data_IF_068754984942
#
_entry.id   IF_068754984942
#
_cell.length_a   1.000
_cell.length_b   1.000
_cell.length_c   1.000
_cell.angle_alpha   90.00
_cell.angle_beta   90.00
_cell.angle_gamma   90.00
#
_symmetry.space_group_name_H-M   'P 1'
#
loop_
_entity.id
_entity.type
_entity.pdbx_description
1 polymer ?
#
# COMPACT_ATOMS: atom_id res chain seq x y z
N UNK A 1 -29.88 -17.25 7.93
CA UNK A 1 -30.33 -15.64 7.61
C UNK A 1 -28.93 -15.28 8.62
N UNK A 2 -28.15 -14.34 8.35
CA UNK A 2 -27.17 -13.30 8.94
C UNK A 2 -27.96 -12.43 9.32
N UNK A 3 -27.85 -12.04 10.71
CA UNK A 3 -28.42 -10.75 11.09
C UNK A 3 -27.74 -9.40 10.59
N UNK A 4 -28.29 -8.54 11.08
CA UNK A 4 -27.60 -7.46 10.68
C UNK A 4 -25.96 -6.88 11.19
N UNK A 5 -24.77 -6.83 10.39
CA UNK A 5 -23.94 -6.27 11.04
C UNK A 5 -23.94 -4.93 11.18
N UNK A 6 -24.17 -4.65 13.12
CA UNK A 6 -24.24 -3.42 13.41
C UNK A 6 -23.37 -2.86 13.73
N UNK A 7 -22.98 -1.24 13.38
CA UNK A 7 -21.58 -1.06 14.20
C UNK A 7 -21.43 -0.90 15.53
N UNK A 8 -22.66 -1.14 15.94
CA UNK A 8 -22.34 -1.41 17.97
C UNK A 8 -21.93 -2.95 17.90
N UNK A 9 -22.01 -3.64 17.20
CA UNK A 9 -21.66 -5.16 17.84
C UNK A 9 -20.22 -5.24 17.38
N UNK A 10 -19.50 -4.46 16.25
CA UNK A 10 -18.45 -4.37 16.10
C UNK A 10 -17.33 -3.20 17.46
N UNK A 11 -17.61 -2.61 18.40
CA UNK A 11 -16.97 -2.24 18.85
C UNK A 11 -17.51 -2.76 20.66
N UNK A 12 -17.92 -3.57 20.40
CA UNK A 12 -18.46 -3.98 21.98
C UNK A 12 -17.53 -4.30 22.80
N UNK A 13 -16.65 -4.54 22.23
CA UNK A 13 -14.91 -4.61 22.80
C UNK A 13 -13.76 -3.49 22.77
N UNK A 14 -13.39 -2.81 23.48
CA UNK A 14 -11.71 -1.79 22.90
C UNK A 14 -10.43 -2.93 22.55
N UNK A 15 -10.49 -2.42 20.75
CA UNK A 15 -9.40 -3.51 20.36
C UNK A 15 -8.10 -3.81 21.43
N UNK A 16 -8.01 -4.98 21.42
CA UNK A 16 -6.68 -4.96 22.37
C UNK A 16 -5.49 -5.38 21.45
N UNK A 17 -4.40 -4.98 21.85
CA UNK A 17 -2.98 -5.26 20.86
C UNK A 17 -2.56 -7.13 20.95
N UNK A 18 -2.70 -7.18 19.46
CA UNK A 18 -2.57 -8.71 19.14
C UNK A 18 -1.50 -9.16 19.92
N UNK A 19 -1.38 -10.60 19.95
CA UNK A 19 0.26 -11.10 20.50
C UNK A 19 0.96 -11.00 19.63
N UNK A 20 2.25 -11.27 19.71
CA UNK A 20 3.35 -11.17 18.98
C UNK A 20 3.33 -12.27 17.96
N UNK A 21 3.05 -11.94 16.59
CA UNK A 21 2.68 -12.60 15.36
C UNK A 21 3.43 -12.10 14.10
N UNK A 22 4.01 -12.53 12.96
CA UNK A 22 4.94 -12.11 11.91
C UNK A 22 3.79 -11.40 10.98
N UNK A 23 4.16 -10.28 10.90
CA UNK A 23 3.61 -9.17 10.71
C UNK A 23 4.22 -9.28 8.69
N UNK A 24 3.22 -9.26 7.88
CA UNK A 24 3.61 -9.33 6.33
C UNK A 24 4.08 -8.00 5.79
N UNK A 25 4.47 -7.52 5.36
CA UNK A 25 5.26 -6.28 5.19
C UNK A 25 5.58 -5.96 3.58
N UNK A 26 4.65 -4.89 3.18
CA UNK A 26 4.67 -4.51 1.51
C UNK A 26 5.09 -3.13 1.20
N UNK A 27 5.85 -2.84 0.73
CA UNK A 27 6.54 -1.78 0.56
C UNK A 27 6.38 -1.18 -0.66
N UNK A 28 5.11 -0.03 -1.17
CA UNK A 28 4.80 0.51 -2.08
C UNK A 28 6.09 1.49 -2.44
N UNK A 29 6.97 0.57 -4.02
CA UNK A 29 7.75 1.51 -4.13
C UNK A 29 7.54 3.03 -5.44
N UNK A 30 8.72 4.01 -4.77
CA UNK A 30 8.79 5.07 -5.69
C UNK A 30 9.00 5.09 -6.74
N UNK A 31 8.83 5.42 -8.01
CA UNK A 31 8.93 5.55 -9.11
C UNK A 31 10.07 6.79 -8.76
N UNK A 32 11.10 6.92 -9.23
CA UNK A 32 11.57 7.82 -9.05
C UNK A 32 11.90 8.94 -10.29
N UNK A 33 12.13 9.96 -10.52
CA UNK A 33 12.49 11.29 -12.05
C UNK A 33 14.14 11.36 -12.21
N UNK A 34 14.51 11.40 -12.99
CA UNK A 34 15.88 12.46 -13.10
C UNK A 34 15.66 13.76 -13.65
N UNK A 35 16.24 14.96 -13.46
CA UNK A 35 16.42 16.38 -13.83
C UNK A 35 15.56 16.34 -14.73
N UNK A 36 15.70 15.88 -16.33
CA UNK A 36 14.44 15.83 -17.28
C UNK A 36 13.48 16.03 -17.00
N UNK A 37 12.56 15.26 -15.90
CA UNK A 37 11.71 14.51 -15.35
C UNK A 37 11.03 13.20 -16.34
N UNK A 38 12.35 12.42 -17.18
CA UNK A 38 11.97 11.35 -17.00
C UNK A 38 12.26 10.06 -16.29
N UNK A 39 11.62 8.92 -16.38
CA UNK A 39 11.74 7.85 -15.00
C UNK A 39 13.18 7.42 -15.03
N UNK A 40 13.88 7.95 -13.94
CA UNK A 40 15.48 7.20 -13.44
C UNK A 40 14.94 5.44 -13.58
N UNK A 41 15.02 4.65 -14.76
CA UNK A 41 15.45 2.91 -14.10
C UNK A 41 15.78 2.59 -13.38
N UNK A 42 17.36 3.12 -13.60
CA UNK A 42 19.01 2.68 -12.29
C UNK A 42 18.41 2.52 -11.25
N UNK A 43 17.68 4.04 -10.97
CA UNK A 43 17.61 4.50 -9.33
C UNK A 43 16.38 3.37 -8.75
N UNK A 44 15.00 3.46 -9.70
CA UNK A 44 14.11 2.91 -9.80
C UNK A 44 14.56 1.30 -9.47
N UNK A 45 15.49 0.14 -9.90
CA UNK A 45 16.08 -0.96 -9.68
C UNK A 45 16.93 -1.04 -8.52
N UNK A 46 17.54 0.05 -8.46
CA UNK A 46 18.32 0.03 -6.56
C UNK A 46 17.65 0.38 -5.95
N UNK A 47 16.29 0.81 -5.63
CA UNK A 47 15.46 1.44 -4.82
C UNK A 47 14.70 -0.25 -4.26
N UNK A 48 14.00 -0.84 -5.53
CA UNK A 48 13.57 -2.24 -5.84
C UNK A 48 14.54 -3.62 -4.69
N UNK A 49 15.87 -3.50 -5.15
CA UNK A 49 17.05 -4.19 -4.76
C UNK A 49 16.59 -3.94 -3.35
N UNK A 50 17.12 -2.60 -2.62
CA UNK A 50 16.79 -2.23 -0.97
C UNK A 50 15.54 -2.58 -0.56
N UNK A 51 14.47 -2.74 -1.24
CA UNK A 51 13.51 -3.04 -1.07
C UNK A 51 13.50 -4.50 -0.24
N UNK A 52 13.71 -5.77 -1.39
CA UNK A 52 14.17 -7.07 -1.03
C UNK A 52 15.07 -7.31 -0.15
N UNK A 53 16.39 -6.38 0.00
CA UNK A 53 17.46 -6.96 1.01
C UNK A 53 16.76 -6.57 2.30
N UNK A 54 16.17 -5.66 2.48
CA UNK A 54 15.36 -5.42 3.86
C UNK A 54 14.52 -6.71 4.48
N UNK A 55 14.04 -7.68 3.33
CA UNK A 55 13.24 -8.71 3.76
C UNK A 55 11.74 -8.22 3.47
N UNK A 56 11.42 -7.00 2.60
CA UNK A 56 10.42 -6.51 2.44
C UNK A 56 9.46 -6.78 1.19
N UNK A 57 8.26 -7.15 0.69
CA UNK A 57 7.70 -7.55 -0.17
C UNK A 57 7.76 -6.16 -1.42
N UNK A 58 8.30 -6.19 -2.39
CA UNK A 58 8.14 -4.40 -3.04
C UNK A 58 6.63 -4.96 -4.00
N UNK A 59 6.29 -3.53 -3.49
CA UNK A 59 4.97 -3.25 -4.21
C UNK A 59 5.41 -2.49 -5.67
N UNK A 60 5.16 -2.57 -6.78
CA UNK A 60 5.14 -1.66 -8.05
C UNK A 60 4.07 -1.24 -8.70
N UNK A 61 4.30 -0.41 -9.39
CA UNK A 61 2.60 0.34 -10.12
C UNK A 61 2.01 0.43 -9.04
N UNK A 62 1.93 0.79 -7.95
CA UNK A 62 1.15 1.33 -7.14
C UNK A 62 0.90 2.95 -6.90
N UNK A 63 -0.10 4.01 -6.37
CA UNK A 63 0.18 5.00 -6.03
C UNK A 63 1.19 5.52 -5.99
N UNK A 64 2.23 5.37 -4.81
CA UNK A 64 3.61 5.85 -4.58
C UNK A 64 4.43 5.41 -5.96
N UNK A 65 3.74 5.04 -6.86
CA UNK A 65 4.98 4.48 -8.42
C UNK A 65 3.74 5.21 -9.23
N UNK A 66 3.13 6.20 -8.93
CA UNK A 66 2.46 7.01 -9.76
C UNK A 66 2.07 6.25 -11.09
N UNK A 67 1.37 4.98 -10.93
CA UNK A 67 0.80 3.76 -11.69
C UNK A 67 -0.80 4.98 -12.63
N UNK A 68 -1.69 5.72 -12.37
CA UNK A 68 -2.37 6.63 -12.93
C UNK A 68 -2.02 7.22 -14.05
N UNK A 69 -0.66 7.57 -13.68
CA UNK A 69 0.19 8.41 -14.22
C UNK A 69 1.05 7.92 -15.74
N UNK A 70 0.97 6.54 -15.41
CA UNK A 70 2.37 5.57 -16.05
C UNK A 70 1.35 5.67 -17.68
N UNK A 71 1.97 5.46 -18.71
CA UNK A 71 1.81 4.67 -19.71
C UNK A 71 1.72 2.84 -19.79
N UNK A 72 1.21 2.37 -20.46
CA UNK A 72 1.20 0.77 -20.49
C UNK A 72 2.59 -0.02 -20.64
N UNK A 73 3.25 1.19 -21.55
CA UNK A 73 4.70 0.16 -21.96
C UNK A 73 5.62 0.72 -20.04
N UNK A 74 5.63 1.63 -19.86
CA UNK A 74 6.55 2.42 -18.52
C UNK A 74 5.88 1.37 -17.19
N UNK A 75 4.55 0.69 -17.15
CA UNK A 75 3.83 -0.21 -16.16
C UNK A 75 4.82 -1.73 -16.49
N UNK A 76 4.78 -1.95 -17.85
CA UNK A 76 5.65 -3.22 -17.89
C UNK A 76 6.76 -2.92 -17.73
N UNK A 77 7.33 -2.06 -18.21
CA UNK A 77 8.57 -1.70 -18.04
C UNK A 77 9.47 -2.54 -16.32
N UNK A 78 8.80 -1.27 -15.69
CA UNK A 78 8.78 -1.62 -14.08
C UNK A 78 8.63 -2.69 -13.31
N UNK A 79 7.22 -3.40 -13.74
CA UNK A 79 7.12 -4.92 -13.29
C UNK A 79 8.04 -5.68 -13.87
N UNK A 80 8.42 -5.79 -15.24
CA UNK A 80 10.04 -6.49 -15.76
C UNK A 80 11.01 -6.56 -14.88
N UNK A 81 11.35 -4.95 -14.60
CA UNK A 81 12.30 -4.45 -13.91
C UNK A 81 12.70 -5.11 -12.47
N UNK A 82 11.44 -4.84 -11.97
CA UNK A 82 11.31 -5.68 -10.51
C UNK A 82 11.39 -6.93 -10.37
N UNK A 83 10.83 -7.63 -11.28
CA UNK A 83 11.08 -9.10 -11.29
C UNK A 83 12.74 -9.57 -11.92
N UNK A 84 13.00 -9.02 -12.44
CA UNK A 84 14.79 -9.17 -12.64
C UNK A 84 15.84 -8.98 -10.84
N UNK A 85 15.31 -7.91 -10.58
CA UNK A 85 15.96 -7.66 -9.65
C UNK A 85 15.67 -8.71 -8.34
N UNK A 86 14.28 -8.97 -8.35
CA UNK A 86 13.91 -9.99 -7.24
C UNK A 86 14.45 -11.29 -7.75
N UNK A 87 14.81 -11.79 -8.86
CA UNK A 87 14.98 -13.16 -9.27
C UNK A 87 14.19 -14.24 -9.64
N UNK A 88 14.27 -15.30 -9.67
CA UNK A 88 13.27 -16.46 -9.60
C UNK A 88 11.76 -15.77 -8.55
N UNK A 89 10.80 -16.32 -9.30
CA UNK A 89 9.20 -16.22 -8.65
C UNK A 89 9.74 -16.94 -7.91
N UNK A 90 8.76 -16.34 -6.23
CA UNK A 90 8.18 -17.19 -5.63
C UNK A 90 7.10 -16.71 -5.08
N UNK A 91 6.05 -17.41 -4.87
CA UNK A 91 4.73 -16.96 -4.70
C UNK A 91 4.83 -15.76 -3.24
N UNK A 92 3.95 -14.85 -3.79
CA UNK A 92 4.05 -13.67 -2.91
C UNK A 92 5.22 -12.49 -2.73
N UNK A 93 6.51 -12.74 -3.21
CA UNK A 93 7.27 -12.15 -3.38
C UNK A 93 7.67 -10.54 -4.25
N UNK A 94 6.81 -10.79 -5.12
CA UNK A 94 5.99 -9.42 -6.02
C UNK A 94 4.58 -9.16 -5.92
N UNK A 95 4.02 -7.83 -5.20
CA UNK A 95 2.94 -7.14 -5.65
C UNK A 95 2.90 -6.16 -6.80
N UNK A 96 1.73 -6.11 -7.20
CA UNK A 96 2.02 -4.88 -8.44
C UNK A 96 -0.13 -4.40 -8.75
N UNK A 97 0.30 -2.98 -9.22
CA UNK A 97 -1.19 -2.77 -8.97
C UNK A 97 -1.65 -2.78 -10.50
N UNK A 98 -2.95 -3.41 -10.48
CA UNK A 98 -3.91 -3.81 -11.84
C UNK A 98 -4.55 -2.46 -11.61
N UNK A 99 -4.39 -1.44 -12.51
CA UNK A 99 -5.01 0.04 -12.96
C UNK A 99 -5.78 -0.02 -14.30
N UNK A 100 -6.86 0.18 -13.90
CA UNK A 100 -7.65 0.64 -14.78
C UNK A 100 -7.69 2.11 -15.41
N UNK A 101 -7.08 2.90 -15.98
CA UNK A 101 -7.43 4.49 -15.41
C UNK A 101 -8.65 4.68 -16.78
N UNK A 102 -9.60 5.28 -15.96
CA UNK A 102 -10.76 5.90 -16.56
C UNK A 102 -11.47 6.98 -16.08
N UNK A 103 -12.76 7.13 -16.85
CA UNK A 103 -13.25 8.42 -16.02
C UNK A 103 -14.81 8.25 -15.05
N UNK A 104 -15.43 9.49 -14.85
CA UNK A 104 -16.23 9.16 -13.84
C UNK A 104 -17.77 8.75 -14.57
N UNK A 105 -17.73 8.83 -15.91
CA UNK A 105 -18.89 8.29 -16.48
C UNK A 105 -19.08 7.09 -17.26
N UNK A 106 -17.45 6.28 -16.83
CA UNK A 106 -16.96 5.25 -17.54
C UNK A 106 -17.81 3.90 -17.40
N UNK A 107 -18.02 2.91 -17.91
CA UNK A 107 -18.45 1.42 -17.33
C UNK A 107 -17.29 0.76 -16.99
N UNK A 108 -17.26 0.06 -15.89
CA UNK A 108 -16.63 -1.44 -15.40
C UNK A 108 -16.17 -1.91 -16.72
N UNK A 109 -15.06 -1.91 -17.16
CA UNK A 109 -14.04 -2.16 -17.51
C UNK A 109 -13.50 -4.15 -16.74
N UNK A 110 -14.00 -5.30 -17.14
CA UNK A 110 -13.13 -6.16 -17.02
C UNK A 110 -12.28 -6.77 -17.88
N UNK A 111 -11.84 -6.65 -19.46
CA UNK A 111 -11.59 -6.55 -20.34
C UNK A 111 -9.84 -6.12 -19.61
N UNK A 112 -9.93 -4.61 -19.57
CA UNK A 112 -8.82 -3.59 -18.81
C UNK A 112 -8.23 -4.58 -17.74
N UNK A 113 -9.31 -4.62 -16.50
CA UNK A 113 -8.45 -5.33 -15.51
C UNK A 113 -7.77 -6.27 -15.54
N UNK A 114 -8.51 -7.19 -16.49
CA UNK A 114 -7.79 -8.53 -17.16
C UNK A 114 -6.32 -7.97 -17.70
N UNK A 115 -6.42 -7.52 -18.45
CA UNK A 115 -5.21 -7.17 -19.28
C UNK A 115 -4.38 -6.28 -18.58
N UNK A 116 -4.53 -6.18 -17.36
CA UNK A 116 -3.88 -5.17 -16.42
C UNK A 116 -3.14 -6.26 -15.50
N UNK A 117 -3.74 -7.44 -14.93
CA UNK A 117 -3.63 -8.79 -14.61
C UNK A 117 -2.54 -9.84 -14.85
N UNK A 118 -2.98 -9.77 -16.23
CA UNK A 118 -1.89 -10.69 -16.82
C UNK A 118 -0.31 -10.66 -16.67
N UNK A 119 0.16 -9.28 -17.12
CA UNK A 119 1.21 -9.51 -17.17
C UNK A 119 2.22 -9.47 -15.47
N UNK A 120 1.18 -8.78 -14.65
CA UNK A 120 1.50 -9.42 -13.48
C UNK A 120 1.75 -10.88 -13.03
N UNK A 121 0.89 -11.41 -13.45
CA UNK A 121 0.41 -13.09 -12.90
C UNK A 121 1.32 -13.65 -13.76
N UNK A 122 2.07 -13.08 -15.17
CA UNK A 122 3.01 -13.80 -16.15
C UNK A 122 4.29 -13.88 -15.07
N UNK A 123 5.02 -12.92 -14.78
CA UNK A 123 6.41 -12.88 -14.17
C UNK A 123 5.80 -13.21 -12.59
N UNK A 124 4.77 -14.16 -11.78
CA UNK A 124 4.31 -14.43 -10.83
C UNK A 124 4.03 -13.56 -9.48
N UNK A 125 3.79 -12.78 -9.89
CA UNK A 125 3.52 -11.05 -9.25
C UNK A 125 1.81 -11.70 -8.58
N UNK A 126 1.52 -11.07 -7.27
CA UNK A 126 -0.36 -10.74 -6.69
C UNK A 126 -0.63 -9.52 -7.56
N UNK A 127 -1.49 -9.38 -8.09
CA UNK A 127 -2.28 -8.08 -8.67
C UNK A 127 -3.26 -7.64 -7.07
N UNK A 128 -2.73 -6.21 -7.14
CA UNK A 128 -3.89 -5.46 -6.09
C UNK A 128 -4.51 -5.08 -7.47
N UNK A 129 -5.64 -4.92 -7.44
CA UNK A 129 -7.41 -4.56 -7.93
C UNK A 129 -7.32 -2.67 -7.53
N UNK A 130 -6.87 -1.94 -8.35
CA UNK A 130 -7.13 -0.68 -7.80
C UNK A 130 -8.62 -0.02 -8.07
N UNK A 131 -8.82 1.04 -7.34
CA UNK A 131 -10.08 1.08 -7.40
C UNK A 131 -10.34 2.41 -8.92
N UNK A 132 -10.96 1.90 -9.58
CA UNK A 132 -11.24 2.95 -11.06
C UNK A 132 -13.28 3.53 -10.60
N UNK A 133 -13.50 5.00 -11.23
CA UNK A 133 -14.95 4.68 -11.22
C UNK A 133 -15.39 3.65 -11.58
N UNK A 134 -15.31 2.63 -13.13
CA UNK A 134 -16.32 2.23 -13.26
C UNK A 134 -16.45 1.14 -12.16
N UNK A 135 -14.87 0.58 -11.51
CA UNK A 135 -15.41 -0.89 -10.62
C UNK A 135 -16.13 -0.19 -9.69
N UNK A 136 -15.92 0.51 -9.31
CA UNK A 136 -16.61 1.60 -8.30
C UNK A 136 -18.14 2.38 -8.21
N UNK A 137 -18.43 2.05 -9.89
CA UNK A 137 -19.42 3.03 -9.99
C UNK A 137 -20.98 2.09 -9.67
N UNK A 138 -21.91 3.26 -8.22
CA UNK A 138 -23.15 2.78 -7.87
C UNK A 138 -22.81 2.16 -6.48
N UNK A 139 -23.39 1.05 -6.32
CA UNK A 139 -23.57 0.75 -4.32
C UNK A 139 -22.40 0.01 -4.05
N UNK A 140 -22.30 -0.59 -3.02
CA UNK A 140 -21.04 -1.26 -2.59
C UNK A 140 -21.25 -3.10 -3.03
N UNK A 141 -22.72 -3.26 -3.05
CA UNK A 141 -23.03 -4.79 -3.42
C UNK A 141 -22.45 -4.78 -5.05
N UNK A 142 -23.01 -3.99 -5.72
CA UNK A 142 -22.49 -4.15 -7.21
C UNK A 142 -20.58 -3.59 -7.36
N UNK A 143 -20.42 -3.10 -6.45
CA UNK A 143 -18.83 -3.12 -6.56
C UNK A 143 -18.02 -4.69 -6.24
N UNK A 144 -19.22 -5.14 -5.31
CA UNK A 144 -18.73 -6.59 -4.79
C UNK A 144 -19.23 -7.46 -5.66
N UNK A 145 -19.83 -7.36 -6.84
CA UNK A 145 -20.07 -8.23 -7.83
C UNK A 145 -19.28 -8.25 -8.63
N UNK A 146 -18.55 -7.12 -9.41
CA UNK A 146 -17.53 -6.81 -10.30
C UNK A 146 -16.32 -7.41 -10.29
N UNK A 147 -15.85 -6.98 -8.22
CA UNK A 147 -14.63 -7.68 -7.76
C UNK A 147 -14.84 -9.68 -8.11
N UNK A 148 -16.28 -10.01 -7.69
CA UNK A 148 -16.47 -11.61 -8.04
C UNK A 148 -16.29 -11.93 -9.19
N UNK A 149 -16.52 -11.34 -10.29
CA UNK A 149 -16.49 -11.45 -11.73
C UNK A 149 -14.81 -11.62 -11.73
N UNK A 150 -14.14 -10.27 -11.41
CA UNK A 150 -12.80 -10.64 -11.68
C UNK A 150 -12.21 -11.89 -10.43
N UNK A 151 -12.52 -11.96 -9.24
CA UNK A 151 -12.05 -13.27 -8.59
C UNK A 151 -12.47 -14.79 -9.26
N UNK A 152 -13.30 -14.92 -10.51
CA UNK A 152 -13.61 -15.95 -10.96
C UNK A 152 -12.74 -16.12 -11.89
N UNK A 153 -12.00 -15.08 -12.35
CA UNK A 153 -10.65 -15.21 -13.34
C UNK A 153 -9.17 -15.07 -12.86
N UNK A 154 -9.08 -14.98 -11.70
CA UNK A 154 -7.99 -14.79 -11.12
C UNK A 154 -7.64 -15.80 -10.00
N UNK A 155 -6.05 -16.62 -10.27
CA UNK A 155 -5.84 -17.05 -8.86
C UNK A 155 -5.81 -16.42 -7.70
N UNK A 156 -5.80 -15.45 -7.56
CA UNK A 156 -5.36 -14.92 -6.16
C UNK A 156 -5.26 -13.17 -6.61
N UNK A 157 -5.51 -12.60 -5.66
CA UNK A 157 -5.33 -11.12 -6.04
C UNK A 157 -5.67 -10.51 -3.98
N UNK A 158 -5.48 -9.10 -4.22
CA UNK A 158 -5.13 -8.43 -3.16
C UNK A 158 -6.50 -7.45 -3.15
N UNK A 159 -7.96 -7.01 -2.90
CA UNK A 159 -8.17 -5.93 -2.95
C UNK A 159 -8.17 -4.71 -2.02
N UNK A 160 -8.82 -4.09 -2.33
CA UNK A 160 -8.01 -2.34 -2.08
C UNK A 160 -9.32 -1.13 -2.15
N UNK A 161 -9.42 -1.13 -0.81
CA UNK A 161 -9.82 0.07 -0.27
C UNK A 161 -9.10 1.36 -0.60
N UNK A 162 -9.10 2.79 -1.09
CA UNK A 162 -9.04 3.67 -1.25
C UNK A 162 -9.77 4.91 -1.26
N UNK A 163 -9.32 5.84 0.27
CA UNK A 163 -9.88 6.85 0.35
C UNK A 163 -9.95 7.88 -0.72
N UNK A 164 -11.08 8.49 -1.24
CA UNK A 164 -11.64 9.81 -1.97
C UNK A 164 -10.32 10.93 -1.69
N UNK A 165 -9.42 10.59 -0.59
CA UNK A 165 -8.41 11.62 -0.32
C UNK A 165 -6.98 11.87 -0.77
N UNK A 166 -6.98 10.27 -1.82
CA UNK A 166 -5.91 9.75 -3.09
C UNK A 166 -6.71 10.28 -4.16
N UNK A 167 -7.83 9.56 -4.39
CA UNK A 167 -7.90 9.36 -5.65
C UNK A 167 -9.89 9.78 -6.33
N UNK A 168 -10.22 10.46 -6.95
CA UNK A 168 -11.66 10.70 -6.15
C UNK A 168 -12.11 9.44 -7.12
N UNK A 169 -11.93 8.46 -7.79
CA UNK A 169 -12.59 7.18 -7.77
C UNK A 169 -12.47 6.39 -6.84
N UNK A 170 -11.67 6.62 -5.37
CA UNK A 170 -12.10 5.99 -4.55
C UNK A 170 -12.97 5.46 -3.52
N UNK A 171 -13.03 4.21 -3.14
CA UNK A 171 -14.53 3.72 -1.74
C UNK A 171 -13.85 2.95 -0.89
N UNK A 172 -14.59 3.46 0.34
CA UNK A 172 -14.54 2.90 1.56
C UNK A 172 -15.76 1.83 1.83
N UNK A 173 -15.81 0.73 1.54
CA UNK A 173 -16.55 -0.08 1.60
C UNK A 173 -17.73 -0.04 2.79
N UNK A 174 -18.72 -0.24 3.12
CA UNK A 174 -19.62 -0.98 4.08
C UNK A 174 -18.76 -1.91 4.61
N UNK A 175 -18.93 -1.80 5.91
CA UNK A 175 -18.73 -3.63 6.92
C UNK A 175 -19.03 -4.89 6.33
N UNK A 176 -20.99 -4.62 5.78
CA UNK A 176 -21.19 -5.65 5.18
C UNK A 176 -20.38 -5.84 3.74
N UNK A 177 -20.24 -5.13 3.11
CA UNK A 177 -19.89 -5.76 1.39
C UNK A 177 -18.21 -5.59 2.21
N UNK A 178 -17.68 -5.86 2.36
CA UNK A 178 -16.44 -5.70 3.01
C UNK A 178 -16.49 -6.96 3.74
N UNK A 179 -17.14 -7.59 4.28
CA UNK A 179 -17.58 -8.97 4.63
C UNK A 179 -17.80 -9.80 3.17
N UNK A 180 -18.56 -9.82 2.52
CA UNK A 180 -18.57 -10.37 0.82
C UNK A 180 -17.03 -10.32 0.67
N UNK A 181 -16.24 -9.61 0.33
CA UNK A 181 -15.06 -9.31 -0.02
C UNK A 181 -13.64 -10.49 0.73
N UNK A 182 -14.13 -10.50 1.88
CA UNK A 182 -13.54 -11.33 2.61
C UNK A 182 -13.66 -12.64 2.63
N UNK A 183 -15.04 -13.13 2.02
CA UNK A 183 -15.29 -14.20 1.54
C UNK A 183 -14.99 -14.75 0.20
N UNK A 184 -14.75 -13.59 -0.39
CA UNK A 184 -13.94 -14.57 -1.66
C UNK A 184 -12.87 -15.16 -1.70
N UNK A 185 -12.87 -16.65 -1.78
CA UNK A 185 -11.86 -17.44 -1.83
C UNK A 185 -10.32 -17.24 -2.37
N UNK A 186 -10.18 -16.35 -3.65
CA UNK A 186 -9.05 -15.88 -4.24
C UNK A 186 -8.40 -14.59 -4.02
N UNK A 187 -9.30 -14.16 -3.08
CA UNK A 187 -8.86 -12.53 -2.34
C UNK A 187 -8.22 -12.91 -1.17
N UNK A 188 -6.53 -12.74 -1.67
CA UNK A 188 -5.84 -13.37 -0.23
C UNK A 188 -6.08 -11.99 1.42
N UNK A 189 -6.69 -11.08 0.72
CA UNK A 189 -6.42 -9.28 1.71
C UNK A 189 -6.89 -8.23 0.76
N UNK A 190 -7.13 -7.79 1.87
CA UNK A 190 -6.98 -5.91 1.32
C UNK A 190 -6.35 -4.91 1.69
N UNK A 191 -5.95 -3.87 1.02
CA UNK A 191 -5.44 -2.99 1.28
C UNK A 191 -6.76 -1.97 1.59
N UNK A 192 -6.36 -1.36 2.94
CA UNK A 192 -7.15 -0.55 3.42
C UNK A 192 -6.42 0.57 3.62
N UNK A 193 -6.69 1.80 2.83
CA UNK A 193 -6.56 3.04 2.72
C UNK A 193 -7.12 4.64 3.22
N UNK A 194 -8.04 3.95 4.23
CA UNK A 194 -9.23 5.09 4.60
C UNK A 194 -8.76 6.14 5.80
N UNK A 195 -7.86 6.27 6.00
CA UNK A 195 -6.98 7.32 6.87
C UNK A 195 -7.80 7.08 8.10
N UNK A 196 -8.37 6.26 8.52
CA UNK A 196 -9.50 6.49 9.63
C UNK A 196 -9.21 4.44 10.67
N UNK A 197 -8.70 4.79 11.88
CA UNK A 197 -7.97 3.63 12.76
C UNK A 197 -9.69 3.03 13.08
N UNK A 198 -10.74 3.89 13.11
CA UNK A 198 -12.23 3.21 13.75
C UNK A 198 -12.39 2.42 12.55
N UNK A 199 -12.37 2.41 11.43
CA UNK A 199 -12.86 1.90 10.38
C UNK A 199 -11.92 0.60 9.81
N UNK A 200 -10.24 0.72 10.26
CA UNK A 200 -9.75 -0.45 10.29
C UNK A 200 -9.85 -1.26 11.45
N UNK A 201 -9.95 -1.00 12.74
CA UNK A 201 -10.62 -2.01 13.74
C UNK A 201 -11.57 -3.17 13.43
N UNK A 202 -13.20 -1.89 12.71
CA UNK A 202 -13.52 -2.62 12.26
C UNK A 202 -13.35 -3.82 11.24
N UNK A 203 -12.50 -3.68 10.64
CA UNK A 203 -12.24 -5.22 9.67
C UNK A 203 -11.38 -5.94 10.06
N UNK A 204 -10.83 -5.93 11.31
CA UNK A 204 -9.83 -6.40 11.87
C UNK A 204 -10.81 -7.03 12.59
N UNK A 205 -11.59 -6.96 13.50
CA UNK A 205 -12.50 -7.55 14.16
C UNK A 205 -13.47 -8.26 13.06
N UNK A 206 -13.63 -7.63 12.13
CA UNK A 206 -14.43 -8.84 11.21
C UNK A 206 -13.68 -9.98 10.44
N UNK A 207 -12.52 -9.48 10.38
CA UNK A 207 -11.36 -11.39 9.97
C UNK A 207 -10.90 -11.78 10.56
N UNK A 208 -10.92 -11.28 12.08
CA UNK A 208 -10.84 -12.28 13.04
C UNK A 208 -11.57 -13.36 13.46
N UNK A 209 -13.22 -12.66 13.49
CA UNK A 209 -14.51 -13.66 13.58
C UNK A 209 -14.66 -14.41 11.88
N UNK A 210 -14.21 -13.85 10.91
CA UNK A 210 -15.00 -14.14 9.46
C UNK A 210 -14.14 -15.08 8.97
N UNK A 211 -12.66 -15.14 8.96
CA UNK A 211 -11.36 -15.55 8.24
C UNK A 211 -10.48 -15.05 8.65
N UNK A 212 -9.64 -15.58 9.78
CA UNK A 212 -8.15 -15.61 10.56
C UNK A 212 -7.50 -15.30 9.70
N UNK A 213 -6.79 -16.52 8.43
CA UNK A 213 -6.25 -16.10 7.43
C UNK A 213 -6.08 -14.75 6.57
N UNK A 214 -7.56 -14.30 6.21
CA UNK A 214 -7.13 -12.96 5.82
C UNK A 214 -6.53 -11.69 5.71
N UNK A 215 -5.53 -11.37 5.06
CA UNK A 215 -4.69 -10.41 5.46
C UNK A 215 -5.52 -9.08 5.18
N UNK A 216 -5.71 -8.20 6.13
CA UNK A 216 -5.74 -6.88 6.65
C UNK A 216 -4.78 -6.03 6.21
N UNK A 217 -4.42 -5.17 4.98
CA UNK A 217 -2.91 -4.39 5.06
C UNK A 217 -3.45 -2.85 5.46
N UNK A 218 -2.86 -2.72 6.16
CA UNK A 218 -2.98 -1.18 6.51
C UNK A 218 -2.49 -0.33 5.50
N UNK A 219 -2.53 0.56 5.14
CA UNK A 219 -2.91 1.63 3.73
C UNK A 219 -3.02 2.73 4.57
N UNK A 220 -3.27 3.12 5.94
CA UNK A 220 -2.99 4.15 6.76
C UNK A 220 -1.62 4.36 7.14
N UNK A 221 -0.95 5.58 6.62
CA UNK A 221 0.29 5.62 6.72
C UNK A 221 0.30 7.02 8.03
N UNK A 222 -0.93 7.27 8.33
CA UNK A 222 -1.47 8.82 9.39
C UNK A 222 -1.57 7.63 10.65
N UNK A 223 -1.48 5.68 10.37
CA UNK A 223 -1.67 5.12 11.77
C UNK A 223 -1.09 3.45 11.52
N UNK A 224 0.67 3.82 11.12
CA UNK A 224 1.19 2.59 10.92
C UNK A 224 1.21 1.26 12.04
N UNK A 225 0.84 2.13 13.57
CA UNK A 225 0.88 1.18 14.62
C UNK A 225 -0.36 0.59 14.44
N UNK A 226 -1.42 0.27 13.69
CA UNK A 226 -2.24 -0.62 13.81
C UNK A 226 -1.57 -1.95 13.21
N UNK A 227 -0.51 -1.89 12.90
CA UNK A 227 0.31 -3.75 12.90
C UNK A 227 0.00 -4.85 14.68
N UNK A 228 -0.24 -3.05 16.01
CA UNK A 228 -0.19 -3.61 17.26
C UNK A 228 -1.75 -4.59 17.30
N UNK A 229 -2.35 -4.06 16.38
CA UNK A 229 -3.57 -4.30 16.91
C UNK A 229 -4.34 -6.09 15.46
N UNK A 230 -2.99 -6.34 14.61
CA UNK A 230 -2.87 -7.38 14.00
C UNK A 230 -3.08 -7.19 12.47
N UNK A 231 -3.18 -5.92 12.09
CA UNK A 231 -2.59 -5.93 10.82
C UNK A 231 -1.68 -5.96 10.35
N UNK A 232 -1.66 -6.49 8.87
CA UNK A 232 -0.23 -6.62 8.28
C UNK A 232 -0.14 -5.32 7.65
N UNK A 233 0.71 -4.68 6.72
CA UNK A 233 1.00 -3.80 5.36
C UNK A 233 1.29 -3.55 4.52
N UNK A 234 0.56 -2.44 3.93
CA UNK A 234 0.57 -2.39 2.15
C UNK A 234 1.16 -0.68 2.06
N UNK A 235 2.32 0.16 2.53
CA UNK A 235 2.41 1.14 2.76
C UNK A 235 3.29 2.20 2.03
N UNK A 236 2.74 3.35 1.60
CA UNK A 236 3.87 4.30 0.60
C UNK A 236 4.78 5.08 1.53
N UNK A 237 4.60 4.90 2.84
CA UNK A 237 5.36 5.50 3.67
C UNK A 237 6.63 4.72 3.54
N UNK A 238 6.58 3.51 3.46
CA UNK A 238 7.91 2.32 3.82
C UNK A 238 8.87 2.45 2.52
N UNK A 239 8.70 3.16 1.72
CA UNK A 239 9.57 3.01 0.60
C UNK A 239 10.78 4.45 0.93
N UNK A 240 10.54 5.69 1.99
CA UNK A 240 11.72 6.04 2.68
C UNK A 240 12.18 5.25 3.94
N UNK A 241 12.25 4.32 4.12
CA UNK A 241 12.78 3.25 5.26
C UNK A 241 12.40 2.19 5.52
N UNK A 242 12.61 1.19 4.14
CA UNK A 242 12.41 -0.56 4.05
C UNK A 242 12.92 -0.93 5.24
N UNK A 243 14.66 -1.17 5.57
CA UNK A 243 15.39 -1.58 6.60
C UNK A 243 14.42 -1.29 8.18
N UNK A 244 14.29 0.05 8.56
CA UNK A 244 13.73 0.62 9.73
C UNK A 244 12.03 0.24 9.94
N UNK A 245 11.46 -0.55 8.90
CA UNK A 245 9.95 -1.11 9.25
C UNK A 245 10.25 -2.70 9.84
N UNK A 246 11.18 -3.10 8.29
CA UNK A 246 11.39 -4.17 8.92
C UNK A 246 12.20 -4.85 10.32
N UNK A 247 13.10 -3.58 10.68
CA UNK A 247 13.90 -3.99 11.99
C UNK A 247 12.46 -3.92 13.03
N UNK A 248 11.55 -2.56 13.38
CA UNK A 248 10.38 -2.50 13.99
C UNK A 248 9.38 -3.60 13.86
N UNK A 249 9.20 -4.08 13.15
CA UNK A 249 8.61 -5.84 12.75
C UNK A 249 8.86 -7.02 13.57
N UNK A 250 10.60 -6.99 13.41
CA UNK A 250 10.95 -7.88 13.86
C UNK A 250 11.26 -7.41 15.82
N UNK A 251 11.39 -6.62 16.17
CA UNK A 251 11.33 -6.10 17.34
C UNK A 251 9.93 -6.43 17.92
N UNK A 252 9.02 -6.31 17.29
CA UNK A 252 7.10 -6.22 17.85
C UNK A 252 7.22 -7.67 17.79
N UNK A 253 7.74 -8.73 16.95
CA UNK A 253 7.49 -10.36 17.26
C UNK A 253 8.02 -10.50 18.42
N UNK A 254 9.56 -10.09 18.03
CA UNK A 254 10.12 -10.22 19.75
C UNK A 254 9.92 -9.62 21.14
N UNK A 255 8.79 -9.23 21.34
CA UNK A 255 8.33 -7.88 22.23
C UNK A 255 9.54 -7.15 22.67
N UNK A 256 10.10 -6.73 22.09
CA UNK A 256 11.56 -6.08 22.47
C UNK A 256 10.66 -4.18 22.10
N UNK A 257 11.02 -3.54 23.65
CA UNK A 257 9.96 -2.66 23.99
C UNK A 257 10.92 -1.27 23.07
N UNK A 258 12.40 -1.27 22.00
CA UNK A 258 12.49 -0.94 21.19
C UNK A 258 11.74 -0.49 20.14
N UNK A 259 10.69 -1.03 19.66
CA UNK A 259 9.46 -1.10 19.06
C UNK A 259 8.99 0.30 19.09
N UNK A 260 8.79 0.82 20.20
CA UNK A 260 7.63 1.97 20.43
C UNK A 260 8.26 3.26 20.13
N UNK A 261 9.95 3.33 20.44
CA UNK A 261 10.63 4.49 19.90
C UNK A 261 10.62 4.41 18.54
N UNK A 262 10.75 3.49 17.97
CA UNK A 262 10.95 3.29 16.33
C UNK A 262 9.53 3.05 15.41
N UNK A 263 8.59 3.03 16.38
CA UNK A 263 7.78 2.82 15.57
C UNK A 263 7.17 4.80 15.98
N UNK A 264 6.96 5.34 16.57
CA UNK A 264 6.64 6.90 16.86
C UNK A 264 7.74 7.42 15.83
N UNK A 265 8.92 7.43 15.86
CA UNK A 265 9.77 7.86 14.77
C UNK A 265 9.35 7.76 13.40
N UNK A 266 8.92 6.51 12.69
CA UNK A 266 8.55 6.24 11.61
C UNK A 266 6.67 7.32 11.40
N UNK A 267 5.81 7.12 12.12
CA UNK A 267 4.97 7.17 12.26
C UNK A 267 5.17 9.38 12.15
N UNK A 268 5.98 9.21 12.59
CA UNK A 268 6.37 11.47 12.36
C UNK A 268 6.68 11.57 11.49
N UNK A 269 7.20 10.55 10.36
CA UNK A 269 7.60 11.02 9.02
C UNK A 269 6.03 10.61 8.00
N UNK A 270 5.03 9.52 8.81
CA UNK A 270 4.11 9.51 7.65
C UNK A 270 3.12 10.79 8.38
N UNK A 271 3.40 11.48 9.86
CA UNK A 271 2.32 12.35 9.98
C UNK A 271 2.83 14.10 9.11
N UNK A 272 4.47 13.63 9.27
CA UNK A 272 4.52 14.83 8.03
C UNK A 272 4.13 14.82 6.50
N UNK A 273 4.56 13.68 6.36
CA UNK A 273 4.39 13.73 4.83
C UNK A 273 3.06 13.54 4.08
N UNK A 274 1.77 12.86 4.58
CA UNK A 274 1.30 12.46 4.28
C UNK A 274 -0.01 13.82 4.84
N UNK A 275 0.27 14.67 5.16
CA UNK A 275 -0.85 16.00 5.40
C UNK A 275 -1.18 16.77 3.84
N UNK A 276 -2.24 17.23 4.35
CA UNK A 276 -2.81 17.94 3.11
C UNK A 276 -2.21 18.78 1.47
N UNK A 277 -1.95 18.53 0.53
CA UNK A 277 -2.76 17.66 -0.66
C UNK A 277 -2.07 16.50 -0.01
N UNK A 278 -2.93 15.09 0.57
CA UNK A 278 -2.35 13.70 0.99
C UNK A 278 -1.74 13.27 -0.43
N UNK A 279 -1.89 13.52 -2.09
CA UNK A 279 -0.89 13.11 -3.02
C UNK A 279 0.19 13.49 -3.27
N UNK A 280 0.45 14.91 -2.23
CA UNK A 280 1.92 15.25 -2.16
C UNK A 280 3.11 14.99 -1.49
N UNK A 281 2.56 13.30 -1.02
CA UNK A 281 3.33 12.82 0.11
C UNK A 281 4.65 12.08 -0.41
N UNK A 282 4.02 11.94 -2.29
CA UNK A 282 5.37 11.33 -3.07
C UNK A 282 6.55 12.36 -3.03
N UNK A 283 6.44 13.21 -3.23
CA UNK A 283 7.84 14.44 -3.46
C UNK A 283 8.14 14.64 -1.71
N UNK A 284 7.94 14.40 -1.19
CA UNK A 284 8.29 13.92 0.76
C UNK A 284 8.89 12.78 0.44
N UNK A 285 8.46 11.89 0.03
CA UNK A 285 9.41 9.91 0.01
C UNK A 285 10.55 10.70 -1.12
N UNK A 286 10.78 11.34 -2.03
CA UNK A 286 11.31 12.07 -3.15
C UNK A 286 12.60 12.41 -2.19
N UNK A 287 12.08 13.41 -1.46
CA UNK A 287 12.79 14.14 -0.88
C UNK A 287 14.09 13.50 0.27
N UNK A 288 13.28 12.74 0.67
CA UNK A 288 14.04 11.63 1.72
C UNK A 288 14.65 10.83 0.95
N UNK A 289 14.42 9.99 -0.11
CA UNK A 289 15.22 9.01 -0.67
C UNK A 289 16.83 10.01 -1.60
N UNK A 290 16.66 11.22 -1.95
CA UNK A 290 17.80 12.07 -2.03
C UNK A 290 18.24 12.36 -1.26
N UNK A 291 18.00 12.78 -0.23
CA UNK A 291 18.57 13.05 1.46
C UNK A 291 19.72 11.81 1.62
N UNK A 292 19.15 10.76 1.70
CA UNK A 292 19.85 9.75 1.68
C UNK A 292 20.49 8.67 0.28
N UNK A 293 20.93 9.83 -0.46
CA UNK A 293 21.82 9.59 -1.43
C UNK A 293 21.34 8.15 -2.56
N UNK A 294 19.98 7.89 -2.59
CA UNK A 294 19.71 7.07 -3.07
C UNK A 294 19.04 7.13 -4.05
N UNK A 295 18.30 8.46 -4.92
CA UNK A 295 18.57 8.95 -6.11
C UNK A 295 19.08 10.09 -6.16
N UNK A 296 19.13 10.30 -7.44
CA UNK A 296 20.06 11.67 -8.29
C UNK A 296 18.60 13.05 -8.09
N UNK A 297 18.01 12.54 -8.01
CA UNK A 297 16.30 14.01 -8.36
C UNK A 297 15.27 13.75 -7.74
N UNK A 298 14.63 14.94 -6.72
CA UNK A 298 14.11 14.64 -5.68
C UNK A 298 12.73 15.11 -6.49
N UNK A 299 12.37 15.72 -7.70
CA UNK A 299 11.44 15.96 -8.46
C UNK A 299 10.13 15.04 -8.34
N UNK A 300 8.80 15.12 -7.83
CA UNK A 300 8.41 13.98 -8.35
C UNK A 300 7.85 14.40 -9.67
N UNK A 301 6.79 12.88 -9.61
CA UNK A 301 6.46 12.80 -11.56
C UNK A 301 6.11 14.13 -11.99
N UNK A 302 6.12 14.49 -13.34
CA UNK A 302 5.42 15.76 -13.87
C UNK A 302 3.73 15.62 -13.70
N UNK A 303 3.39 16.34 -13.15
CA UNK A 303 1.83 16.64 -12.86
C UNK A 303 1.23 16.47 -11.70
N UNK A 304 2.63 15.70 -10.85
CA UNK A 304 2.29 15.63 -9.59
C UNK A 304 2.46 16.58 -8.65
N UNK A 305 1.73 16.82 -7.38
CA UNK A 305 1.62 17.62 -6.28
C UNK A 305 3.33 17.97 -6.02
N UNK A 306 3.20 19.08 -5.87
CA UNK A 306 4.87 19.11 -5.05
C UNK A 306 4.77 20.26 -3.26
N UNK A 307 5.84 19.75 -2.79
CA UNK A 307 6.07 20.01 -1.51
C UNK A 307 7.01 21.03 -1.26
N UNK A 308 6.97 22.26 -0.42
CA UNK A 308 8.46 23.51 -0.28
C UNK A 308 9.17 22.92 -0.11
N UNK A 309 10.20 23.31 -0.42
CA UNK A 309 11.74 23.06 -0.58
C UNK A 309 12.28 23.41 1.25
N UNK A 310 11.39 24.24 2.04
CA UNK A 310 11.62 24.09 3.31
C UNK A 310 11.52 22.72 4.20
N UNK A 311 10.25 22.10 3.16
CA UNK A 311 10.27 20.69 4.31
C UNK A 311 11.38 19.80 4.36
N UNK A 312 12.57 19.76 3.43
CA UNK A 312 13.77 18.91 3.37
C UNK A 312 14.34 18.94 5.06
N UNK A 313 14.57 20.18 5.45
CA UNK A 313 15.38 20.28 6.76
C UNK A 313 14.75 19.77 7.84
N UNK A 314 12.88 19.59 7.92
CA UNK A 314 12.00 18.87 8.67
C UNK A 314 12.50 17.10 8.41
N UNK A 315 12.27 17.15 7.21
CA UNK A 315 12.60 15.66 6.89
C UNK A 315 14.15 15.00 7.77
N UNK A 316 15.39 15.98 6.98
CA UNK A 316 16.42 15.56 7.66
C UNK A 316 16.54 15.20 9.30
N UNK A 317 15.84 15.91 9.74
CA UNK A 317 15.60 16.04 11.43
C UNK A 317 14.24 14.66 11.68
N UNK A 318 13.71 14.46 11.11
CA UNK A 318 12.76 13.15 11.06
C UNK A 318 13.72 11.72 10.40
N UNK A 319 14.55 11.94 9.52
CA UNK A 319 15.64 10.50 9.13
C UNK A 319 16.33 10.61 10.75
N UNK A 320 16.85 11.53 10.77
CA UNK A 320 18.23 11.71 11.93
C UNK A 320 17.52 10.86 12.90
N UNK A 321 16.69 11.03 13.65
CA UNK A 321 15.86 10.40 14.80
C UNK A 321 15.37 8.99 14.34
N UNK A 322 14.99 9.11 13.21
CA UNK A 322 14.55 7.51 12.36
C UNK A 322 15.81 6.41 12.68
N UNK A 323 17.08 6.82 12.30
CA UNK A 323 18.16 6.19 12.33
C UNK A 323 19.02 6.25 13.62
N UNK A 324 18.20 6.98 14.79
CA UNK A 324 19.09 6.66 15.55
C UNK A 324 18.08 5.45 16.40
N UNK A 325 17.04 5.83 16.02
CA UNK A 325 15.81 4.87 16.71
C UNK A 325 16.27 3.42 16.27
N UNK A 326 16.74 3.28 15.34
CA UNK A 326 17.01 1.87 14.62
C UNK A 326 18.40 1.53 14.97
N UNK A 327 19.68 2.23 15.66
CA UNK A 327 20.50 1.86 15.98
C UNK A 327 20.58 1.14 17.33
N UNK A 328 19.52 1.59 18.61
CA UNK A 328 19.57 1.16 19.24
C UNK A 328 18.76 -0.04 19.90
#
# INVERSE_FOLDING_TARGET
MRGPLTAAGAFSETPKAGGHRPIKGISAVLLPVDDSGAIDWDGFAAHVARTVAAGIVPAVNMDTGYVHLLDGASRRRALALARDVIGPAVPGDLVAGACVVDGPVDAFDERGYLAECEPILAVGGTPVLFPSYGLNAGSDAETIERVETLAGRLPAFIGFELSTAFHPAGRILSLEAYADLVHIPTCLGAKHSSLSRRLEWERLSLRDRERPGFHVFTGNDLAIDMVRFGSDWLLGLSTAAPEAFARRDAWMLAGDLRFHELDDALQALGSFAFRTPVPAYKHSMAQVLKARGWIGCDDPFPGSPRRPDSDREILCTILARIDAASEG
#
